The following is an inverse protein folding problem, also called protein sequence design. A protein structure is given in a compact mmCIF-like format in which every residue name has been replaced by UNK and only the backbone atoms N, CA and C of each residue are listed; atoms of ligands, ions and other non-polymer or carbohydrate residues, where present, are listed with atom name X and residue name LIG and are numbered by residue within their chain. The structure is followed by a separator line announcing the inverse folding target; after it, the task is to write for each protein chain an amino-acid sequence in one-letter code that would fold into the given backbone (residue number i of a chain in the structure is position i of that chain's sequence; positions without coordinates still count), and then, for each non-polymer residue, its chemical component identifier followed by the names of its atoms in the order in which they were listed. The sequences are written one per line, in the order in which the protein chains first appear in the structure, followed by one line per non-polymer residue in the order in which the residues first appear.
data_IF_146312185056
#
_entry.id   IF_146312185056
#
_cell.length_a   1.000
_cell.length_b   1.000
_cell.length_c   1.000
_cell.angle_alpha   90.00
_cell.angle_beta   90.00
_cell.angle_gamma   90.00
#
_symmetry.space_group_name_H-M   'P 1'
#
loop_
_entity.id
_entity.type
_entity.pdbx_description
1 polymer ?
#
# COMPACT_ATOMS: atom_id res chain seq x y z
N UNK A 1 -2.08 -11.24 16.99
CA UNK A 1 -1.06 -10.21 15.38
C UNK A 1 -2.42 -9.86 14.48
N UNK A 2 -2.59 -9.04 14.16
CA UNK A 2 -3.98 -8.73 13.44
C UNK A 2 -3.64 -9.06 11.78
N UNK A 3 -4.34 -9.53 11.32
CA UNK A 3 -3.88 -10.12 9.79
C UNK A 3 -5.24 -8.91 9.02
N UNK A 4 -3.89 -8.27 8.23
CA UNK A 4 -3.58 -7.52 7.30
C UNK A 4 -4.85 -7.98 6.01
N UNK A 5 -6.27 -7.91 6.49
CA UNK A 5 -7.44 -8.22 5.61
C UNK A 5 -7.66 -7.04 4.35
N UNK A 6 -7.49 -7.40 3.19
CA UNK A 6 -7.89 -6.55 2.36
C UNK A 6 -9.03 -6.75 2.30
N UNK A 7 -10.37 -5.21 1.62
CA UNK A 7 -11.22 -5.40 1.53
C UNK A 7 -11.89 -5.87 0.17
N UNK A 8 -12.85 -6.53 -0.35
CA UNK A 8 -13.16 -6.78 -1.22
C UNK A 8 -13.39 -6.17 -2.40
N UNK A 9 -13.58 -4.91 -2.35
CA UNK A 9 -13.39 -4.13 -3.25
C UNK A 9 -12.09 -3.10 -2.68
N UNK A 10 -10.90 -3.22 -3.46
CA UNK A 10 -9.73 -3.23 -3.18
C UNK A 10 -9.14 -2.19 -4.27
N UNK A 11 -9.13 -0.82 -4.75
CA UNK A 11 -8.58 0.05 -5.15
C UNK A 11 -7.29 1.16 -4.91
N UNK A 12 -6.88 1.56 -5.49
CA UNK A 12 -5.93 2.68 -5.72
C UNK A 12 -6.39 3.82 -4.83
N UNK A 13 -7.53 4.30 -4.48
CA UNK A 13 -8.75 5.01 -4.41
C UNK A 13 -8.88 5.27 -2.64
N UNK A 14 -8.37 3.56 -1.93
CA UNK A 14 -8.81 2.95 -0.46
C UNK A 14 -7.40 3.75 0.53
N UNK A 15 -6.83 5.34 0.31
CA UNK A 15 -5.72 5.99 0.47
C UNK A 15 -5.99 5.14 2.02
N UNK A 16 -6.68 5.32 2.92
CA UNK A 16 -6.57 4.79 4.24
C UNK A 16 -6.08 3.54 4.92
N UNK A 17 -6.47 2.66 3.48
CA UNK A 17 -5.59 0.87 3.69
C UNK A 17 -4.41 1.10 2.91
N UNK A 18 -4.48 1.51 1.65
CA UNK A 18 -2.98 1.93 1.28
C UNK A 18 -2.34 2.50 2.29
N UNK A 19 -2.10 3.34 3.19
CA UNK A 19 -1.30 3.87 4.00
C UNK A 19 -0.90 2.93 5.01
N UNK A 20 -1.69 1.97 5.23
CA UNK A 20 -1.22 0.50 6.11
C UNK A 20 -0.04 -0.54 5.58
N UNK A 21 -0.09 0.07 4.29
CA UNK A 21 1.14 -0.78 3.44
C UNK A 21 2.20 -0.28 2.90
N UNK A 22 2.57 1.04 3.62
CA UNK A 22 3.71 1.80 3.14
C UNK A 22 4.50 2.18 4.29
N UNK A 23 5.76 2.49 4.41
CA UNK A 23 6.52 3.06 6.02
C UNK A 23 5.98 4.42 5.98
N UNK A 24 6.57 4.85 6.65
CA UNK A 24 6.92 6.52 7.46
C UNK A 24 7.60 7.15 6.21
N UNK A 25 8.36 6.92 5.90
CA UNK A 25 9.25 7.19 4.47
C UNK A 25 8.85 6.85 3.18
N UNK A 26 7.53 6.80 2.75
CA UNK A 26 6.84 6.47 1.80
C UNK A 26 7.17 5.05 1.28
N UNK A 27 7.89 4.03 1.77
CA UNK A 27 8.36 2.62 0.86
C UNK A 27 7.43 1.39 1.07
N UNK A 28 7.54 0.54 0.44
CA UNK A 28 6.26 -0.36 0.38
C UNK A 28 6.18 -1.40 1.24
N UNK A 29 5.86 -1.89 2.19
CA UNK A 29 6.23 -2.36 3.31
C UNK A 29 6.30 -4.49 2.30
N UNK A 30 7.24 -5.05 3.03
CA UNK A 30 7.51 -6.23 2.41
C UNK A 30 6.15 -7.35 2.84
N UNK A 31 6.06 -8.32 2.41
CA UNK A 31 4.99 -9.51 2.38
C UNK A 31 5.04 -10.11 3.99
N UNK A 32 6.03 -10.14 3.93
CA UNK A 32 6.77 -10.81 5.60
C UNK A 32 6.42 -10.40 6.87
N UNK A 33 6.27 -9.15 6.85
CA UNK A 33 5.82 -8.24 7.62
C UNK A 33 4.54 -8.24 7.74
N UNK A 34 3.10 -7.62 6.48
CA UNK A 34 2.31 -7.77 6.55
C UNK A 34 1.36 -8.44 6.64
N UNK A 35 2.27 -10.13 6.29
CA UNK A 35 1.58 -11.29 6.43
C UNK A 35 0.58 -11.69 5.34
N UNK A 36 0.41 -11.05 3.97
CA UNK A 36 -0.28 -11.30 3.60
C UNK A 36 0.14 -12.30 2.23
N UNK A 37 -1.17 -12.98 1.37
CA UNK A 37 -0.64 -13.66 0.44
C UNK A 37 -0.09 -12.78 -0.67
N UNK A 38 0.85 -13.61 -1.18
CA UNK A 38 1.71 -13.03 -2.67
C UNK A 38 0.85 -12.67 -3.36
N UNK A 39 -0.67 -13.35 -4.11
CA UNK A 39 -1.65 -12.28 -4.79
C UNK A 39 -1.72 -11.06 -4.53
N UNK A 40 -1.95 -10.98 -2.95
CA UNK A 40 -2.51 -9.71 -2.23
C UNK A 40 -1.42 -8.74 -2.75
N UNK A 41 -0.13 -9.26 -2.21
CA UNK A 41 0.92 -7.91 -2.50
C UNK A 41 0.90 -7.95 -4.02
N UNK A 42 0.71 -8.36 -4.54
CA UNK A 42 1.27 -7.86 -6.14
C UNK A 42 -0.53 -6.51 -6.26
N UNK A 43 -0.95 -6.68 -5.76
CA UNK A 43 -2.54 -6.10 -6.14
C UNK A 43 -2.45 -4.45 -5.22
N UNK A 44 -1.58 -4.75 -3.93
CA UNK A 44 -1.28 -3.72 -3.27
C UNK A 44 0.03 -2.66 -3.94
N UNK A 45 0.66 -3.70 -4.40
CA UNK A 45 1.93 -3.15 -5.07
C UNK A 45 1.26 -1.74 -5.98
N UNK A 46 0.74 -3.06 -7.10
CA UNK A 46 -0.18 -2.02 -8.64
C UNK A 46 -1.00 -0.81 -7.81
N UNK A 47 -1.67 -0.96 -6.79
CA UNK A 47 -2.36 -0.13 -6.53
C UNK A 47 -1.72 0.87 -6.07
N UNK A 48 -1.25 1.25 -5.11
CA UNK A 48 -0.22 1.77 -4.16
C UNK A 48 0.86 2.78 -5.23
N UNK A 49 1.51 2.08 -6.68
CA UNK A 49 2.35 2.82 -8.02
C UNK A 49 1.09 3.50 -8.56
N UNK A 50 -0.15 3.13 -8.53
CA UNK A 50 -1.01 3.82 -9.81
C UNK A 50 -1.52 5.48 -8.50
N UNK A 51 -1.94 5.15 -7.29
CA UNK A 51 -2.05 6.20 -6.10
C UNK A 51 -0.66 7.03 -6.31
N UNK A 52 0.19 6.80 -5.79
CA UNK A 52 1.52 7.44 -6.49
C UNK A 52 1.34 8.37 -7.54
N UNK A 53 1.47 7.99 -8.42
CA UNK A 53 1.31 8.87 -9.66
C UNK A 53 0.19 9.79 -9.90
N UNK A 54 -1.00 9.24 -9.19
CA UNK A 54 -1.67 10.61 -8.99
C UNK A 54 -2.30 11.27 -8.01
N UNK A 55 -0.53 11.86 -7.44
CA UNK A 55 -0.42 12.26 -6.05
C UNK A 55 -0.94 11.86 -4.91
N UNK A 56 -2.27 10.74 -4.46
CA UNK A 56 -2.98 10.66 -3.33
C UNK A 56 -1.98 9.93 -2.35
N UNK A 57 -0.84 9.47 -2.70
CA UNK A 57 0.25 9.11 -1.85
C UNK A 57 1.62 9.08 -1.95
N UNK A 58 2.60 9.95 -0.91
CA UNK A 58 3.82 10.09 -1.50
C UNK A 58 4.79 9.11 -1.92
N UNK A 59 5.79 9.34 -2.91
CA UNK A 59 7.17 8.00 -3.02
C UNK A 59 8.23 8.53 -2.22
N UNK A 60 8.13 9.74 -1.53
CA UNK A 60 9.23 10.00 -0.47
C UNK A 60 8.18 10.93 1.17
N UNK A 61 8.68 11.04 2.04
CA UNK A 61 8.82 11.74 3.28
C UNK A 61 9.57 12.85 2.62
N UNK A 62 10.42 13.20 2.04
CA UNK A 62 11.42 14.48 1.28
C UNK A 62 10.61 14.64 0.04
N UNK A 63 9.60 14.73 -0.38
CA UNK A 63 8.94 15.34 -1.35
C UNK A 63 8.48 16.80 -1.07
N UNK A 64 9.31 17.57 -1.98
CA UNK A 64 9.08 19.06 -2.17
C UNK A 64 8.24 19.54 -3.41
#
# INVERSE_FOLDING_TARGET
MKKFQLPKHFDYKNIDVLKQFITETGKIVPARVTGISASNQRKVTKSIKVARFLALLPYTDMHQ
#
